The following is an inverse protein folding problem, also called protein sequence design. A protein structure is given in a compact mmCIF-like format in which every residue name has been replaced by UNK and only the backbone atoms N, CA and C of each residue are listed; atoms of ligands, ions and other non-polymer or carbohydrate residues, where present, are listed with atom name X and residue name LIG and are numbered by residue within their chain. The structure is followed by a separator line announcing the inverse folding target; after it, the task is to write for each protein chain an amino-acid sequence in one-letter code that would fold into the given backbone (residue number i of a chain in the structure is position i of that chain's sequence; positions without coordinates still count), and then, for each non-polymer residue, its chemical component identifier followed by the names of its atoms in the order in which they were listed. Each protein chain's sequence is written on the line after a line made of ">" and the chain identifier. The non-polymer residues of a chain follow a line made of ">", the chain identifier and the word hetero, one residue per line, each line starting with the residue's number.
data_IF_676119728339
#
_entry.id   IF_676119728339
#
_cell.length_a   1.000
_cell.length_b   1.000
_cell.length_c   1.000
_cell.angle_alpha   90.00
_cell.angle_beta   90.00
_cell.angle_gamma   90.00
#
_symmetry.space_group_name_H-M   'P 1'
#
loop_
_entity.id
_entity.type
_entity.pdbx_description
1 polymer ?
#
# COMPACT_ATOMS: atom_id res chain seq x y z
N UNK A 1 -22.71 6.72 -17.14
CA UNK A 1 -21.69 8.27 -16.96
C UNK A 1 -21.39 8.31 -15.54
N UNK A 2 -21.73 7.61 -14.50
CA UNK A 2 -21.06 7.88 -13.18
C UNK A 2 -20.58 6.73 -12.77
N UNK A 3 -20.72 5.59 -13.60
CA UNK A 3 -20.32 4.23 -12.72
C UNK A 3 -18.59 4.24 -13.35
N UNK A 4 -18.16 4.78 -14.69
CA UNK A 4 -17.02 5.22 -14.57
C UNK A 4 -16.06 5.88 -14.25
N UNK A 5 -16.70 6.57 -13.43
CA UNK A 5 -15.64 8.06 -12.92
C UNK A 5 -15.74 6.95 -11.31
N UNK A 6 -16.47 6.33 -10.36
CA UNK A 6 -16.76 5.22 -9.60
C UNK A 6 -15.27 4.12 -10.43
N UNK A 7 -15.92 3.84 -10.87
CA UNK A 7 -14.48 2.52 -11.97
C UNK A 7 -12.94 3.48 -11.54
N UNK A 8 -12.78 4.24 -12.01
CA UNK A 8 -11.58 5.43 -12.16
C UNK A 8 -11.08 5.61 -10.35
N UNK A 9 -11.81 5.91 -9.83
CA UNK A 9 -11.96 6.28 -8.46
C UNK A 9 -11.66 5.06 -6.95
N UNK A 10 -12.51 3.84 -7.16
CA UNK A 10 -12.35 2.90 -6.76
C UNK A 10 -10.90 2.22 -7.04
N UNK A 11 -10.49 2.05 -8.47
CA UNK A 11 -9.30 1.34 -8.49
C UNK A 11 -7.95 2.22 -8.53
N UNK A 12 -7.94 3.68 -8.96
CA UNK A 12 -6.96 4.09 -8.21
C UNK A 12 -6.37 4.15 -6.62
N UNK A 13 -7.89 4.39 -6.06
CA UNK A 13 -7.41 4.08 -4.74
C UNK A 13 -6.69 2.49 -4.17
N UNK A 14 -7.23 1.13 -4.68
CA UNK A 14 -7.21 0.34 -4.15
C UNK A 14 -6.07 0.16 -4.81
N UNK A 15 -5.76 0.31 -5.87
CA UNK A 15 -3.96 0.30 -6.16
C UNK A 15 -3.16 1.16 -5.66
N UNK A 16 -3.68 1.91 -5.00
CA UNK A 16 -2.33 3.37 -3.83
C UNK A 16 -2.41 2.02 -3.16
N UNK A 17 -3.74 1.70 -2.49
CA UNK A 17 -3.17 1.03 -1.18
C UNK A 17 -2.81 -0.32 -1.07
N UNK A 18 -2.99 -0.88 -1.94
CA UNK A 18 -1.82 -1.92 -2.54
C UNK A 18 -0.89 -1.89 -2.32
N UNK A 19 -0.33 -1.01 -3.09
CA UNK A 19 1.37 -0.59 -3.14
C UNK A 19 1.71 -0.78 -1.83
N UNK A 20 0.95 0.21 -0.87
CA UNK A 20 1.35 0.74 0.40
C UNK A 20 1.31 -0.37 1.63
N UNK A 21 0.54 -1.43 1.33
CA UNK A 21 0.67 -2.14 2.16
C UNK A 21 1.58 -2.74 2.55
N UNK A 22 2.58 -3.14 1.57
CA UNK A 22 3.94 -3.51 1.90
C UNK A 22 4.87 -2.97 3.23
N UNK A 23 4.57 -1.67 3.15
CA UNK A 23 5.28 -0.77 3.85
C UNK A 23 4.86 -0.93 5.36
N UNK A 24 4.36 -1.51 5.31
CA UNK A 24 3.98 -2.05 6.84
C UNK A 24 4.58 -3.16 7.51
N UNK A 25 5.43 -4.09 6.66
CA UNK A 25 6.24 -5.19 6.85
C UNK A 25 7.36 -4.67 6.59
N UNK A 26 7.88 -3.87 5.64
CA UNK A 26 9.46 -3.13 5.56
C UNK A 26 9.29 -2.39 7.17
N UNK A 27 8.90 -1.41 7.75
CA UNK A 27 8.96 -0.99 9.03
C UNK A 27 9.23 -1.58 9.97
N UNK A 28 8.74 -2.84 10.07
CA UNK A 28 8.70 -4.34 11.42
C UNK A 28 9.89 -4.90 10.66
N UNK A 29 10.61 -5.08 9.64
CA UNK A 29 12.38 -5.58 9.07
C UNK A 29 12.90 -4.60 9.69
N UNK A 30 12.91 -3.30 9.20
CA UNK A 30 13.77 -1.94 9.91
C UNK A 30 13.93 -2.60 11.22
N UNK A 31 13.02 -2.47 11.87
CA UNK A 31 12.73 -2.50 13.72
C UNK A 31 13.75 -3.42 14.24
N UNK A 32 13.54 -5.08 13.54
CA UNK A 32 14.22 -6.14 13.76
C UNK A 32 15.86 -5.75 13.17
N UNK A 33 16.17 -5.04 11.98
CA UNK A 33 17.61 -4.97 11.62
C UNK A 33 18.09 -4.13 12.86
N UNK A 34 17.15 -3.13 13.03
CA UNK A 34 18.22 -2.34 14.37
C UNK A 34 18.20 -2.76 15.63
N UNK A 35 17.05 -3.56 15.88
CA UNK A 35 17.23 -4.29 17.25
C UNK A 35 18.49 -4.97 17.19
N UNK A 36 18.83 -5.54 16.24
CA UNK A 36 19.42 -6.10 16.52
C UNK A 36 21.30 -5.95 16.24
N UNK A 37 20.89 -4.75 15.16
CA UNK A 37 22.69 -3.65 15.42
C UNK A 37 23.05 -2.84 16.45
N UNK A 38 21.72 -2.55 17.41
CA UNK A 38 21.85 -1.93 18.60
C UNK A 38 21.85 -2.44 19.87
N UNK A 39 21.23 -3.73 19.67
CA UNK A 39 20.30 -4.63 21.25
C UNK A 39 19.44 -3.84 21.63
N UNK A 40 18.78 -2.81 21.22
CA UNK A 40 17.68 -2.34 21.58
C UNK A 40 16.43 -1.89 20.66
N UNK A 41 15.13 -2.74 21.54
CA UNK A 41 14.16 -2.91 20.68
C UNK A 41 13.31 -1.75 20.66
N UNK A 42 13.21 -0.86 19.38
CA UNK A 42 12.30 0.12 19.31
C UNK A 42 10.81 0.11 19.92
N UNK A 43 10.85 0.36 20.68
CA UNK A 43 9.25 0.30 21.29
C UNK A 43 8.27 0.81 20.09
N UNK A 44 7.12 0.29 19.73
CA UNK A 44 6.21 0.75 18.50
C UNK A 44 5.77 1.57 19.34
N UNK A 45 5.54 2.68 18.07
CA UNK A 45 4.88 4.11 18.20
C UNK A 45 4.05 4.10 19.13
N UNK A 46 3.04 3.47 19.25
CA UNK A 46 1.81 3.28 19.98
C UNK A 46 1.84 1.53 20.54
N UNK A 47 1.77 2.47 21.89
CA UNK A 47 1.85 0.91 22.79
C UNK A 47 0.35 1.41 23.64
N UNK A 48 -0.87 -0.09 23.58
CA UNK A 48 -1.61 0.17 24.42
C UNK A 48 -2.81 0.74 23.42
N UNK A 49 -2.66 0.63 22.46
CA UNK A 49 -3.85 0.70 21.41
C UNK A 49 -4.03 -0.40 20.34
N UNK A 50 -5.24 -0.98 20.34
CA UNK A 50 -5.21 -1.90 18.96
C UNK A 50 -4.82 -1.36 17.74
N UNK A 51 -3.36 -1.36 17.51
CA UNK A 51 -2.77 -0.86 16.27
C UNK A 51 -3.86 -1.85 15.10
N UNK A 52 -3.76 -2.71 15.27
CA UNK A 52 -4.46 -3.46 13.76
C UNK A 52 -6.10 -2.88 13.55
N UNK A 53 -6.73 -2.52 14.96
CA UNK A 53 -8.15 -1.74 14.38
C UNK A 53 -7.70 0.06 13.98
N UNK A 54 -6.86 0.35 14.20
CA UNK A 54 -6.44 1.90 14.18
C UNK A 54 -6.00 2.29 12.04
N UNK A 55 -5.33 0.85 12.17
CA UNK A 55 -4.00 0.39 10.59
C UNK A 55 -5.49 0.14 9.60
N UNK A 56 -6.23 -0.60 10.39
CA UNK A 56 -7.64 -0.92 8.88
C UNK A 56 -8.34 0.46 9.45
N UNK A 57 -8.69 1.68 9.72
CA UNK A 57 -9.31 2.42 9.83
C UNK A 57 -8.62 3.57 8.95
N UNK A 58 -7.52 3.53 9.09
CA UNK A 58 -6.86 4.59 8.51
C UNK A 58 -6.72 3.91 6.65
N UNK A 59 -6.72 2.70 6.79
CA UNK A 59 -6.32 2.03 5.20
C UNK A 59 -7.77 2.56 4.72
N UNK A 60 -9.25 2.19 5.59
CA UNK A 60 -10.53 2.54 4.77
C UNK A 60 -10.70 3.78 4.57
N UNK A 61 -10.10 5.07 6.04
CA UNK A 61 -10.06 6.58 5.25
C UNK A 61 -9.02 7.05 3.97
N UNK A 62 -8.07 6.51 3.87
CA UNK A 62 -7.25 6.51 2.49
C UNK A 62 -7.75 6.27 1.13
N UNK A 63 -8.29 4.93 1.30
CA UNK A 63 -9.26 3.99 -0.10
C UNK A 63 -10.16 5.44 -0.43
N UNK A 64 -11.57 6.18 0.95
CA UNK A 64 -12.48 6.73 0.62
C UNK A 64 -11.66 7.88 0.25
N UNK A 65 -11.05 8.86 0.43
CA UNK A 65 -10.49 9.88 0.30
C UNK A 65 -10.09 10.09 -0.94
N UNK A 66 -9.07 8.91 -1.64
CA UNK A 66 -8.60 8.57 -2.72
C UNK A 66 -9.47 8.33 -3.77
N UNK A 67 -10.83 7.43 -3.40
CA UNK A 67 -11.32 7.45 -4.32
C UNK A 67 -12.51 8.45 -4.78
N UNK A 68 -12.79 9.59 -3.29
CA UNK A 68 -13.56 10.92 -3.63
C UNK A 68 -12.83 11.17 -4.33
N UNK A 69 -11.64 11.38 -4.38
CA UNK A 69 -10.58 12.66 -5.52
C UNK A 69 -10.24 11.96 -6.67
N UNK A 70 -10.46 10.88 -6.98
CA UNK A 70 -10.75 10.36 -7.88
C UNK A 70 -11.60 10.44 -9.13
N UNK A 71 -12.70 10.27 -8.33
CA UNK A 71 -13.86 10.75 -8.77
C UNK A 71 -14.37 11.56 -9.30
N UNK A 72 -13.55 12.74 -8.28
CA UNK A 72 -13.67 14.17 -8.75
C UNK A 72 -13.25 14.22 -9.97
N UNK A 73 -12.13 13.92 -10.36
CA UNK A 73 -11.04 14.18 -12.03
C UNK A 73 -12.02 13.66 -12.72
N UNK A 74 -12.03 12.49 -12.40
CA UNK A 74 -12.97 11.84 -13.50
C UNK A 74 -13.83 12.79 -13.76
N UNK A 75 -14.86 13.01 -13.12
CA UNK A 75 -15.77 14.04 -13.26
C UNK A 75 -15.72 15.47 -13.96
N UNK A 76 -14.23 15.97 -13.81
CA UNK A 76 -13.76 17.34 -14.60
C UNK A 76 -13.26 16.39 -15.94
N UNK A 77 -12.79 15.45 -15.72
CA UNK A 77 -12.49 15.13 -17.67
C UNK A 77 -13.15 14.04 -18.35
N UNK A 78 -14.03 13.71 -17.77
CA UNK A 78 -15.58 13.14 -18.71
C UNK A 78 -14.85 11.76 -19.60
N UNK A 79 -14.16 11.23 -18.92
CA UNK A 79 -13.71 9.88 -20.04
C UNK A 79 -14.75 8.80 -20.09
N UNK A 80 -15.23 8.43 -21.35
CA UNK A 80 -15.92 7.63 -21.92
C UNK A 80 -15.66 6.06 -21.15
N UNK A 81 -16.81 5.18 -20.95
CA UNK A 81 -16.33 3.75 -20.70
C UNK A 81 -15.15 2.97 -20.70
N UNK A 82 -15.00 2.96 -22.35
CA UNK A 82 -13.77 2.36 -23.03
C UNK A 82 -12.65 3.37 -22.39
N UNK A 83 -12.38 4.52 -22.40
CA UNK A 83 -11.18 4.96 -21.63
C UNK A 83 -11.05 4.18 -20.43
N UNK A 84 -12.22 4.50 -19.64
CA UNK A 84 -11.99 4.41 -18.24
C UNK A 84 -11.91 2.47 -17.78
N UNK A 85 -12.41 1.76 -18.28
CA UNK A 85 -11.71 0.30 -18.61
C UNK A 85 -10.28 0.13 -18.85
N UNK A 86 -9.99 0.93 -20.06
CA UNK A 86 -8.78 0.58 -20.73
C UNK A 86 -7.61 0.95 -19.32
N UNK A 87 -7.60 2.40 -18.91
CA UNK A 87 -7.43 3.25 -17.69
C UNK A 87 -6.95 2.14 -16.46
N UNK A 88 -8.12 1.61 -16.09
CA UNK A 88 -8.38 0.76 -14.89
C UNK A 88 -7.14 -0.40 -14.69
N UNK A 89 -7.60 -0.78 -16.11
CA UNK A 89 -6.66 -2.68 -16.36
C UNK A 89 -5.22 -2.30 -16.33
N UNK A 90 -5.01 -0.88 -16.75
CA UNK A 90 -3.15 -0.24 -16.88
C UNK A 90 -2.87 -0.12 -15.25
N UNK A 91 -3.96 0.79 -14.59
CA UNK A 91 -3.25 0.97 -13.53
C UNK A 91 -3.41 -0.17 -12.30
N UNK A 92 -4.17 -1.13 -12.65
CA UNK A 92 -4.09 -2.62 -11.86
C UNK A 92 -2.69 -3.31 -12.38
N UNK A 93 -2.57 -4.09 -13.51
CA UNK A 93 -1.48 -4.10 -13.85
C UNK A 93 0.24 -3.62 -13.17
N UNK A 94 0.07 -1.93 -13.50
CA UNK A 94 0.85 -1.38 -12.97
C UNK A 94 1.38 -1.75 -11.25
N UNK A 95 0.14 -1.89 -10.74
CA UNK A 95 0.56 -1.65 -9.21
C UNK A 95 0.47 -3.02 -8.91
N UNK A 96 0.11 -3.90 -9.49
CA UNK A 96 1.05 -5.40 -9.24
C UNK A 96 1.98 -5.48 -9.51
N UNK A 97 2.53 -5.30 -10.74
CA UNK A 97 4.05 -5.30 -10.98
C UNK A 97 5.07 -4.39 -9.79
N UNK A 98 4.38 -3.17 -9.41
CA UNK A 98 5.63 -2.02 -8.06
C UNK A 98 5.25 -3.68 -6.81
N UNK A 99 3.98 -3.65 -6.53
CA UNK A 99 3.62 -4.41 -5.59
C UNK A 99 4.54 -5.72 -5.26
N UNK A 100 4.45 -6.59 -6.62
CA UNK A 100 5.31 -7.36 -6.72
C UNK A 100 7.01 -7.14 -6.64
N UNK A 101 7.58 -6.54 -7.07
CA UNK A 101 8.71 -5.95 -7.14
C UNK A 101 9.01 -5.48 -5.73
N UNK A 102 8.16 -4.69 -4.98
CA UNK A 102 8.45 -4.12 -3.59
C UNK A 102 8.19 -5.76 -2.45
N UNK A 103 7.85 -6.92 -2.77
CA UNK A 103 7.46 -7.97 -2.01
C UNK A 103 8.92 -8.43 -2.37
N UNK A 104 9.53 -8.82 -3.65
CA UNK A 104 10.44 -9.15 -3.64
C UNK A 104 12.13 -8.66 -2.83
N UNK A 105 11.89 -6.92 -3.39
CA UNK A 105 12.88 -6.46 -2.50
C UNK A 105 12.62 -6.80 -0.74
N UNK A 106 11.49 -6.82 -0.35
CA UNK A 106 11.27 -7.43 1.16
C UNK A 106 11.66 -9.01 1.17
N UNK A 107 11.59 -10.39 0.55
CA UNK A 107 12.20 -11.37 0.59
C UNK A 107 13.83 -11.13 1.02
N UNK A 108 14.59 -10.32 0.03
CA UNK A 108 15.74 -9.90 -0.26
C UNK A 108 16.25 -9.64 0.96
N UNK A 109 15.88 -8.77 1.73
CA UNK A 109 15.89 -7.80 2.81
C UNK A 109 15.77 -8.70 4.15
N UNK A 110 14.54 -9.67 4.35
CA UNK A 110 14.51 -10.55 5.25
C UNK A 110 15.64 -11.79 5.25
N UNK A 111 16.24 -12.47 3.96
CA UNK A 111 16.85 -13.14 3.77
C UNK A 111 18.21 -12.55 4.71
N UNK A 112 19.08 -11.64 4.01
CA UNK A 112 19.97 -11.43 4.76
C UNK A 112 19.79 -11.01 5.99
N UNK A 113 18.91 -10.30 6.94
CA UNK A 113 18.88 -9.99 7.92
C UNK A 113 18.64 -11.20 8.95
N UNK A 114 18.16 -12.51 8.29
CA UNK A 114 17.92 -13.99 8.99
C UNK A 114 19.38 -14.18 8.48
N UNK A 115 20.00 -14.63 7.37
CA UNK A 115 21.88 -15.10 7.41
C UNK A 115 22.13 -14.11 8.46
N UNK A 116 22.73 -13.00 8.94
CA UNK A 116 23.25 -12.71 10.04
C UNK A 116 22.83 -13.37 11.32
N UNK A 117 20.77 -13.35 11.57
CA UNK A 117 20.74 -14.26 13.09
C UNK A 117 21.20 -15.60 12.81
N UNK A 118 21.75 -16.26 12.07
CA UNK A 118 22.36 -17.92 11.85
C UNK A 118 23.61 -17.83 12.14
N UNK A 119 24.09 -17.30 12.08
CA UNK A 119 26.25 -16.40 12.50
C UNK A 119 25.92 -16.84 14.21
#
# INVERSE_FOLDING_TARGET
>A
MEWSYLLIGVVSATSVHRIMEPGNINEKVKRLSKAYETGSVEKPKLQGIDTRAISYGLGIMIIVSLSAFGYFIASIIGPDTTQSIVYSVVVLIIADIISMMAIDKYHVNIEILTKKFKK
#
